data_IF_835792797093
#
_entry.id   IF_835792797093
#
_cell.length_a   1.000
_cell.length_b   1.000
_cell.length_c   1.000
_cell.angle_alpha   90.00
_cell.angle_beta   90.00
_cell.angle_gamma   90.00
#
_symmetry.space_group_name_H-M   'P 1'
#
loop_
_entity.id
_entity.type
_entity.pdbx_description
1 polymer ?
#
# COMPACT_ATOMS: atom_id res chain seq x y z
N UNK A 1 12.78 -5.40 8.96
CA UNK A 1 11.86 -4.25 8.99
C UNK A 1 12.11 -3.03 10.25
N UNK A 2 10.86 -2.35 10.68
CA UNK A 2 10.10 -1.95 11.37
C UNK A 2 11.72 -1.53 12.92
N UNK A 3 12.30 -2.24 13.25
CA UNK A 3 13.43 -1.85 14.01
C UNK A 3 14.95 -1.67 13.14
N UNK A 4 14.96 -1.79 12.10
CA UNK A 4 15.86 -0.70 11.55
C UNK A 4 15.51 0.50 10.96
N UNK A 5 14.53 0.71 10.89
CA UNK A 5 13.81 1.95 9.60
C UNK A 5 13.48 3.07 11.29
N UNK A 6 13.01 2.64 12.41
CA UNK A 6 12.84 3.29 13.96
C UNK A 6 14.18 3.17 14.47
N UNK A 7 15.30 2.85 14.21
CA UNK A 7 16.84 3.21 14.79
C UNK A 7 17.64 4.15 13.62
N UNK A 8 16.94 4.54 12.34
CA UNK A 8 17.30 5.71 11.50
C UNK A 8 16.01 6.84 11.39
N UNK A 9 15.17 6.47 11.43
CA UNK A 9 13.55 7.25 11.69
C UNK A 9 13.06 7.65 12.92
N UNK A 10 12.90 8.92 13.47
CA UNK A 10 11.40 9.03 14.21
C UNK A 10 10.21 8.88 14.02
N UNK A 11 9.89 9.33 12.65
CA UNK A 11 8.58 9.56 12.39
C UNK A 11 9.28 9.11 10.67
N UNK A 12 8.43 7.79 10.10
CA UNK A 12 8.38 7.75 8.86
C UNK A 12 6.94 6.54 8.90
N UNK A 13 6.92 6.30 7.07
CA UNK A 13 5.70 5.61 6.89
C UNK A 13 6.52 4.40 5.84
N UNK A 14 6.72 3.25 6.06
CA UNK A 14 6.40 2.16 5.44
C UNK A 14 5.13 1.64 4.40
N UNK A 15 5.37 1.37 3.12
CA UNK A 15 4.97 1.20 2.92
C UNK A 15 4.70 -0.27 1.58
N UNK A 16 4.35 -0.63 1.01
CA UNK A 16 4.37 -1.95 0.38
C UNK A 16 2.93 -2.72 -0.68
N UNK A 17 3.10 -2.68 -1.73
CA UNK A 17 2.28 -3.42 -2.88
C UNK A 17 2.05 -4.72 -2.73
N UNK A 18 0.97 -5.18 -2.76
CA UNK A 18 0.15 -6.62 -2.83
C UNK A 18 0.64 -7.06 -4.34
N UNK A 19 0.89 -8.60 -3.99
CA UNK A 19 0.47 -9.56 -4.82
C UNK A 19 -0.81 -9.69 -4.97
N UNK A 20 -1.47 -9.93 -6.38
CA UNK A 20 -3.02 -10.05 -6.44
C UNK A 20 -2.68 -11.72 -6.97
N UNK A 21 -3.20 -12.10 -5.82
CA UNK A 21 -3.47 -13.76 -6.30
C UNK A 21 -5.04 -14.15 -5.89
N UNK A 22 -5.45 -15.52 -6.49
CA UNK A 22 -6.36 -16.17 -7.38
C UNK A 22 -6.52 -17.25 -6.39
N UNK A 23 -6.29 -17.14 -5.00
CA UNK A 23 -6.43 -18.31 -4.44
C UNK A 23 -8.37 -18.25 -4.35
N UNK A 24 -8.75 -19.25 -4.06
CA UNK A 24 -10.46 -19.27 -3.71
C UNK A 24 -11.00 -20.39 -3.49
N UNK A 25 -10.14 -21.24 -2.74
CA UNK A 25 -10.40 -22.64 -1.74
C UNK A 25 -9.70 -21.90 -0.31
N UNK A 26 -10.05 -23.14 0.31
CA UNK A 26 -9.69 -22.42 1.77
C UNK A 26 -8.60 -22.91 2.18
N UNK A 27 -8.11 -22.02 2.95
CA UNK A 27 -6.80 -21.86 2.63
C UNK A 27 -6.22 -23.44 4.09
N UNK A 28 -5.33 -24.37 3.67
CA UNK A 28 -4.90 -25.63 4.68
C UNK A 28 -4.67 -24.87 6.04
N UNK A 29 -4.85 -25.57 7.57
CA UNK A 29 -4.61 -25.19 9.06
C UNK A 29 -3.37 -25.72 9.06
N UNK A 30 -2.47 -26.19 8.37
CA UNK A 30 -1.05 -25.93 7.89
C UNK A 30 -0.45 -26.05 7.21
N UNK A 31 0.58 -25.54 6.84
CA UNK A 31 1.41 -24.77 5.90
C UNK A 31 0.79 -24.23 4.91
N UNK A 32 -0.28 -23.23 5.27
CA UNK A 32 -1.06 -22.04 4.45
C UNK A 32 0.00 -21.11 4.06
N UNK A 33 1.14 -20.92 5.07
CA UNK A 33 2.00 -19.70 4.26
C UNK A 33 2.35 -20.10 3.17
N UNK A 34 3.28 -21.39 2.83
CA UNK A 34 3.76 -22.07 1.52
C UNK A 34 2.38 -22.14 0.56
N UNK A 35 1.12 -22.56 0.93
CA UNK A 35 -0.14 -22.80 0.22
C UNK A 35 0.04 -20.83 -0.42
N UNK A 36 -0.20 -20.12 0.29
CA UNK A 36 -0.37 -18.65 -0.03
C UNK A 36 0.97 -17.88 -0.77
N UNK A 37 2.04 -18.32 -0.82
CA UNK A 37 3.39 -18.20 -1.48
C UNK A 37 3.17 -18.84 -2.73
N UNK A 38 2.98 -19.91 -3.06
CA UNK A 38 2.87 -20.81 -4.43
C UNK A 38 1.71 -20.10 -5.06
N UNK A 39 0.36 -19.60 -4.40
CA UNK A 39 -0.39 -18.90 -5.41
C UNK A 39 -0.73 -17.59 -5.23
N UNK A 40 0.54 -16.62 -4.94
CA UNK A 40 0.88 -15.28 -4.61
C UNK A 40 0.52 -14.61 -6.00
N UNK A 41 0.52 -15.03 -7.37
CA UNK A 41 0.51 -14.39 -8.81
C UNK A 41 1.48 -13.12 -9.01
N UNK A 42 1.03 -11.95 -9.63
CA UNK A 42 2.03 -11.21 -9.79
C UNK A 42 1.65 -9.98 -8.96
N UNK A 43 2.79 -9.24 -8.81
CA UNK A 43 2.78 -7.86 -8.20
C UNK A 43 1.62 -7.05 -9.17
N UNK A 44 0.96 -6.28 -8.26
CA UNK A 44 -0.27 -5.54 -8.76
C UNK A 44 0.20 -4.53 -9.90
N UNK A 45 1.03 -3.85 -9.97
CA UNK A 45 1.59 -3.08 -11.09
C UNK A 45 1.61 -3.85 -12.27
N UNK A 46 2.94 -4.71 -12.00
CA UNK A 46 2.99 -5.40 -13.38
C UNK A 46 2.24 -6.15 -13.58
N UNK A 47 0.91 -6.55 -13.10
CA UNK A 47 -0.39 -7.10 -13.25
C UNK A 47 -0.92 -6.59 -13.76
N UNK A 48 -1.47 -5.49 -13.62
CA UNK A 48 -1.80 -4.52 -14.17
C UNK A 48 -1.48 -3.74 -15.68
N UNK A 49 0.24 -3.49 -15.73
CA UNK A 49 0.79 -3.28 -16.93
C UNK A 49 0.45 -4.99 -17.73
N UNK A 50 0.58 -5.80 -17.60
CA UNK A 50 0.30 -7.11 -18.44
C UNK A 50 -0.83 -6.96 -18.90
N UNK A 51 -1.84 -6.40 -18.19
CA UNK A 51 -3.28 -6.41 -18.41
C UNK A 51 -3.65 -5.05 -19.35
N UNK A 52 -2.73 -4.08 -19.89
CA UNK A 52 -2.63 -2.82 -20.34
C UNK A 52 -3.39 -1.93 -19.97
N UNK A 53 -3.37 -1.92 -18.43
CA UNK A 53 -4.19 -0.68 -17.33
C UNK A 53 -3.04 0.13 -16.91
N UNK A 54 -3.52 1.32 -16.34
CA UNK A 54 -2.63 2.06 -15.81
C UNK A 54 -2.10 1.33 -14.29
N UNK A 55 -0.78 1.21 -13.63
CA UNK A 55 -0.39 0.41 -12.47
C UNK A 55 -0.84 1.32 -11.66
N UNK A 56 -1.21 2.73 -11.15
CA UNK A 56 -1.99 2.98 -9.53
C UNK A 56 -2.38 2.02 -9.15
N UNK A 57 -2.09 2.41 -8.03
CA UNK A 57 -2.71 1.38 -6.44
C UNK A 57 -2.26 0.18 -6.18
N UNK A 58 -2.54 -0.39 -5.16
CA UNK A 58 -1.99 -1.69 -4.52
C UNK A 58 -1.74 -2.09 -3.55
N UNK A 59 -1.40 -0.18 -3.09
CA UNK A 59 -0.92 -0.62 -2.03
C UNK A 59 -1.67 -0.74 -0.58
N UNK A 60 -1.12 -2.12 -0.09
CA UNK A 60 -2.04 -2.58 1.09
C UNK A 60 -1.52 -2.05 2.16
N UNK A 61 -0.15 -2.04 2.45
CA UNK A 61 0.47 -2.44 3.70
C UNK A 61 1.14 -0.87 4.26
N UNK A 62 0.39 -0.48 5.50
CA UNK A 62 1.20 1.22 5.71
C UNK A 62 1.54 0.63 7.55
N UNK A 63 2.43 1.11 7.45
CA UNK A 63 3.43 1.00 9.00
C UNK A 63 3.86 2.03 9.17
N UNK A 64 3.33 2.06 10.19
CA UNK A 64 4.05 3.78 11.19
C UNK A 64 4.60 3.57 12.36
N UNK A 65 4.96 4.74 12.89
CA UNK A 65 4.83 5.02 14.49
C UNK A 65 3.08 5.67 14.54
N UNK A 66 2.92 5.02 16.20
CA UNK A 66 1.92 5.41 16.43
C UNK A 66 1.16 7.09 16.25
N UNK A 67 1.99 8.14 16.61
CA UNK A 67 1.71 9.55 16.60
C UNK A 67 1.79 10.24 15.06
N UNK A 68 2.05 9.38 14.32
CA UNK A 68 2.51 10.18 12.71
C UNK A 68 0.82 10.59 12.44
N UNK A 69 0.19 9.86 12.87
CA UNK A 69 -1.26 10.73 12.12
C UNK A 69 -2.12 10.84 13.66
N UNK A 70 -1.61 11.70 14.06
CA UNK A 70 -2.95 12.32 14.83
C UNK A 70 -4.14 12.97 14.74
N UNK A 71 -3.98 13.52 13.71
CA UNK A 71 -4.73 14.44 13.06
C UNK A 71 -5.45 14.31 11.57
N UNK A 72 -6.19 12.87 11.59
CA UNK A 72 -6.77 12.38 9.96
C UNK A 72 -8.06 13.03 10.02
N UNK A 73 -8.27 13.43 8.72
CA UNK A 73 -9.94 13.84 7.82
C UNK A 73 -10.55 12.66 8.49
N UNK A 74 -11.64 13.21 8.49
CA UNK A 74 -13.44 12.40 9.11
C UNK A 74 -13.24 11.41 7.74
N UNK A 75 -12.45 10.67 7.12
CA UNK A 75 -12.69 9.54 6.12
C UNK A 75 -13.72 8.37 6.45
N UNK A 76 -14.73 8.09 5.73
CA UNK A 76 -15.39 6.80 5.78
C UNK A 76 -14.15 5.87 5.25
N UNK A 77 -14.03 4.81 6.34
CA UNK A 77 -12.94 3.66 6.30
C UNK A 77 -14.16 2.70 5.40
N UNK A 78 -13.31 2.01 4.39
CA UNK A 78 -13.94 1.59 3.14
C UNK A 78 -13.93 2.04 2.12
N UNK A 79 -14.18 3.64 1.88
CA UNK A 79 -14.27 4.05 0.69
C UNK A 79 -13.15 4.44 0.03
N UNK A 80 -12.98 4.77 -1.10
CA UNK A 80 -11.32 5.19 -2.05
C UNK A 80 -10.86 6.25 -1.95
N UNK A 81 -9.64 6.15 -1.87
CA UNK A 81 -8.52 7.67 -1.63
C UNK A 81 -8.49 8.02 -0.54
N UNK A 82 -8.73 7.72 0.47
CA UNK A 82 -8.34 7.56 1.97
C UNK A 82 -6.92 7.17 1.84
N UNK A 83 -6.56 5.85 1.27
CA UNK A 83 -5.64 5.12 0.99
C UNK A 83 -4.26 6.52 0.62
N UNK A 84 -4.65 6.88 -0.72
CA UNK A 84 -3.46 7.75 -1.15
C UNK A 84 -3.34 9.39 -0.34
N UNK A 85 -4.63 9.57 0.67
CA UNK A 85 -4.13 10.68 1.79
C UNK A 85 -2.99 10.27 2.58
N UNK A 86 -2.60 9.17 2.91
CA UNK A 86 -1.96 9.09 3.91
C UNK A 86 -0.37 9.30 3.64
N UNK A 87 -0.49 9.08 2.53
CA UNK A 87 1.16 9.22 1.69
C UNK A 87 1.57 10.36 1.55
N UNK A 88 0.06 10.99 1.13
CA UNK A 88 0.33 12.38 0.66
C UNK A 88 0.44 13.01 1.44
N UNK A 89 0.05 13.21 2.86
CA UNK A 89 0.32 13.73 3.91
C UNK A 89 1.84 13.54 4.55
N UNK A 90 2.06 12.25 4.19
CA UNK A 90 3.68 12.66 5.32
C UNK A 90 4.81 12.85 4.02
N UNK A 91 4.29 12.95 2.56
CA UNK A 91 5.10 13.83 1.82
C UNK A 91 4.99 14.73 1.83
N UNK A 92 3.89 16.00 2.08
CA UNK A 92 3.72 17.10 2.40
C UNK A 92 4.45 17.63 3.74
N UNK A 93 4.07 16.50 4.45
CA UNK A 93 5.64 17.02 5.88
C UNK A 93 6.51 16.49 5.79
N UNK A 94 7.43 15.77 4.76
CA UNK A 94 8.58 15.72 4.64
C UNK A 94 9.08 14.28 5.45
N UNK A 95 8.04 13.82 5.58
CA UNK A 95 8.27 12.22 6.64
C UNK A 95 8.91 11.56 6.00
N UNK A 96 9.78 10.86 5.90
CA UNK A 96 10.68 9.80 4.80
C UNK A 96 9.74 8.55 4.43
N UNK A 97 9.32 8.64 3.22
CA UNK A 97 8.53 7.59 2.79
C UNK A 97 9.70 5.53 2.77
N UNK A 98 9.00 5.05 2.89
CA UNK A 98 10.20 3.71 2.68
C UNK A 98 9.08 2.67 1.64
N UNK A 99 9.61 2.10 0.77
CA UNK A 99 8.81 1.01 0.01
C UNK A 99 9.52 -0.39 0.71
N UNK A 100 8.54 -1.14 1.13
CA UNK A 100 9.17 -2.03 1.94
C UNK A 100 8.53 -3.59 1.02
N UNK A 101 8.51 -3.37 -0.15
CA UNK A 101 7.67 -3.98 -1.58
C UNK A 101 8.65 -6.01 -1.44
N UNK A 102 10.29 -4.89 -0.84
CA UNK A 102 11.00 -6.40 -1.71
C UNK A 102 11.28 -6.78 -0.27
N UNK A 103 10.69 -6.48 1.02
CA UNK A 103 11.15 -7.24 2.40
C UNK A 103 9.78 -7.74 2.95
N UNK A 104 8.79 -7.12 2.54
CA UNK A 104 7.34 -7.91 3.05
C UNK A 104 6.61 -8.43 2.05
N UNK A 105 6.19 -9.20 1.73
CA UNK A 105 5.05 -9.68 1.21
C UNK A 105 3.89 -9.58 1.73
N UNK A 106 3.00 -8.86 0.78
CA UNK A 106 1.30 -8.95 0.93
C UNK A 106 0.90 -9.22 -0.38
N UNK A 107 -0.34 -9.52 0.06
CA UNK A 107 -0.85 -11.19 -0.65
C UNK A 107 -2.52 -10.49 -0.31
N UNK A 108 -2.69 -10.09 -1.99
CA UNK A 108 -4.40 -9.62 -1.64
C UNK A 108 -5.37 -10.82 -2.72
N UNK A 109 -6.23 -11.32 -2.08
CA UNK A 109 -7.22 -12.38 -2.71
C UNK A 109 -7.91 -11.59 -3.24
N UNK A 110 -7.94 -11.88 -4.60
CA UNK A 110 -8.93 -11.54 -5.36
C UNK A 110 -9.88 -12.11 -5.08
N UNK A 111 -11.36 -10.82 -5.16
CA UNK A 111 -12.59 -11.14 -4.50
C UNK A 111 -13.24 -9.59 -5.47
N UNK A 112 -14.57 -10.35 -5.76
CA UNK A 112 -15.90 -9.22 -6.40
C UNK A 112 -15.65 -7.60 -5.54
N UNK A 113 -15.56 -6.69 -6.69
CA UNK A 113 -16.35 -5.41 -6.36
C UNK A 113 -17.73 -5.09 -5.64
N UNK A 114 -17.84 -5.28 -4.54
CA UNK A 114 -19.75 -4.92 -4.28
C UNK A 114 -19.79 -3.11 -5.06
N UNK A 115 -21.08 -3.35 -5.24
CA UNK A 115 -21.92 -2.18 -5.88
C UNK A 115 -21.98 -1.23 -5.07
N UNK A 116 -21.19 -0.02 -5.73
CA UNK A 116 -20.93 1.19 -5.30
C UNK A 116 -22.25 1.71 -5.31
N UNK A 117 -22.54 2.48 -3.81
CA UNK A 117 -23.71 3.81 -3.88
C UNK A 117 -23.42 4.89 -4.56
N UNK A 118 -24.54 6.25 -4.84
CA UNK A 118 -24.32 7.62 -5.43
C UNK A 118 -23.41 8.19 -4.08
N UNK A 119 -23.59 7.99 -2.52
CA UNK A 119 -22.96 8.43 -1.32
C UNK A 119 -21.33 7.69 -1.53
N UNK A 120 -21.10 6.69 -1.85
CA UNK A 120 -19.79 6.19 -2.24
C UNK A 120 -18.93 6.99 -3.14
N UNK A 121 -19.72 7.08 -4.46
CA UNK A 121 -18.83 8.33 -5.11
C UNK A 121 -19.17 10.36 -4.36
N UNK A 122 -19.94 10.15 -3.78
CA UNK A 122 -19.98 11.43 -3.00
C UNK A 122 -18.23 11.83 -2.18
N UNK A 123 -18.15 11.09 -1.41
CA UNK A 123 -17.54 10.06 -0.50
C UNK A 123 -16.01 10.44 -1.22
N UNK A 124 -16.00 9.62 -2.05
CA UNK A 124 -14.70 9.50 -3.02
C UNK A 124 -14.06 10.95 -3.69
N UNK A 125 -15.09 11.47 -3.99
CA UNK A 125 -15.23 12.79 -4.89
C UNK A 125 -14.68 13.96 -3.26
N UNK A 126 -15.07 14.15 -2.60
CA UNK A 126 -14.82 14.56 -0.99
C UNK A 126 -12.95 14.10 -0.51
N UNK A 127 -12.78 12.60 -0.68
CA UNK A 127 -11.47 12.38 -0.33
C UNK A 127 -10.44 13.11 -0.82
N UNK A 128 -10.88 12.97 -2.64
CA UNK A 128 -9.83 13.40 -3.08
C UNK A 128 -9.20 14.74 -3.23
N UNK A 129 -10.17 15.85 -2.44
CA UNK A 129 -10.03 17.10 -2.45
C UNK A 129 -9.27 17.77 -0.80
N UNK A 130 -8.96 16.08 0.19
CA UNK A 130 -7.62 15.71 0.78
C UNK A 130 -6.55 16.14 0.27
N UNK A 131 -6.39 15.06 -0.82
CA UNK A 131 -5.31 14.61 -1.59
C UNK A 131 -5.27 15.28 -3.01
N UNK A 132 -5.26 16.37 -3.34
CA UNK A 132 -4.93 17.02 -4.89
C UNK A 132 -3.81 16.72 -5.45
N UNK A 133 -3.00 16.03 -5.08
CA UNK A 133 -1.98 15.32 -5.87
C UNK A 133 -1.88 13.99 -4.82
N UNK A 134 -2.12 13.02 -6.23
CA UNK A 134 -2.02 11.72 -6.29
C UNK A 134 -0.86 11.32 -5.79
N UNK A 135 -0.30 10.50 -4.97
CA UNK A 135 0.78 10.11 -4.25
C UNK A 135 0.48 8.45 -4.10
N UNK A 136 1.59 8.09 -4.30
CA UNK A 136 1.70 6.01 -4.03
C UNK A 136 3.22 5.83 -3.61
N UNK A 137 3.17 4.30 -3.63
CA UNK A 137 4.63 3.70 -3.37
C UNK A 137 5.79 3.97 -4.00
N UNK A 138 5.62 4.21 -5.47
CA UNK A 138 6.51 5.06 -6.05
C UNK A 138 7.32 6.20 -5.79
N UNK A 139 6.30 7.19 -5.37
CA UNK A 139 6.75 8.38 -4.71
C UNK A 139 7.42 8.08 -3.37
N UNK A 140 7.90 6.86 -2.93
CA UNK A 140 8.87 6.49 -1.47
C UNK A 140 9.88 6.81 -1.78
N UNK A 141 10.59 7.76 -0.97
CA UNK A 141 12.07 8.09 -1.06
C UNK A 141 13.31 7.23 -0.93
N UNK A 142 12.99 5.83 -0.33
CA UNK A 142 13.67 5.00 0.19
C UNK A 142 12.77 3.56 -0.26
N UNK A 143 13.90 2.68 -0.76
CA UNK A 143 13.61 1.13 -0.96
C UNK A 143 14.35 0.47 0.36
N UNK A 144 13.70 -0.34 0.59
CA UNK A 144 14.18 -1.19 2.42
C UNK A 144 14.18 -2.76 1.00
N UNK A 145 14.88 -3.61 1.11
CA UNK A 145 15.42 -4.64 0.23
C UNK A 145 16.46 -5.31 1.50
N UNK A 146 15.81 -6.40 1.49
CA UNK A 146 17.04 -7.74 2.81
C UNK A 146 17.61 -6.95 4.04
N UNK A 147 16.96 -5.95 4.28
CA UNK A 147 17.02 -5.13 5.26
C UNK A 147 18.08 -4.45 5.45
N UNK A 148 18.25 -3.79 3.79
CA UNK A 148 19.60 -2.86 3.28
C UNK A 148 18.38 -2.06 3.33
N UNK A 149 18.78 -0.71 3.64
CA UNK A 149 17.73 0.59 3.17
C UNK A 149 18.81 1.82 2.08
N UNK A 150 18.30 2.00 1.15
CA UNK A 150 18.89 2.72 0.07
C UNK A 150 17.56 3.87 0.08
N UNK A 151 18.67 5.33 -0.87
CA UNK A 151 17.76 6.11 -1.22
C UNK A 151 17.17 5.60 -2.61
N UNK A 152 16.04 5.66 -2.85
CA UNK A 152 15.49 5.36 -4.17
C UNK A 152 14.00 5.38 -4.54
N UNK A 153 13.87 5.48 -6.11
CA UNK A 153 12.55 4.84 -6.19
C UNK A 153 13.07 4.05 -7.18
N UNK A 154 11.22 3.35 -7.04
CA UNK A 154 11.43 1.54 -7.60
C UNK A 154 9.89 1.79 -8.97
N UNK A 155 10.68 0.85 -9.99
CA UNK A 155 10.38 1.54 -11.44
C UNK A 155 9.55 0.61 -12.26
N UNK A 156 9.36 -0.54 -11.79
CA UNK A 156 8.67 -1.66 -12.52
C UNK A 156 7.21 -1.13 -13.02
#
# INVERSE_FOLDING_TARGET
TVKIIGEKFKQFLLVGVRYDSEISENLPDSNWQEFVLKHKGLLHPLARKKAGRKSFGGTDLFVFPKDLYSNIPPFNIGTLCYDAWLIYDVWQRQIPIINITLDIITIHQKHAIKTRSDNFWKEVAINKKFCPLKKDVRDADFILENGVLRQGKMSW
#
